data_IF_700689644723
#
_entry.id   IF_700689644723
#
_cell.length_a   1.000
_cell.length_b   1.000
_cell.length_c   1.000
_cell.angle_alpha   90.00
_cell.angle_beta   90.00
_cell.angle_gamma   90.00
#
_symmetry.space_group_name_H-M   'P 1'
#
loop_
_entity.id
_entity.type
_entity.pdbx_description
1 polymer ?
#
# COMPACT_ATOMS: atom_id res chain seq x y z
N UNK A 1 13.80 -8.48 21.53
CA UNK A 1 14.47 -9.50 22.28
C UNK A 1 13.06 -10.77 22.40
N UNK A 2 12.19 -10.45 23.52
CA UNK A 2 11.26 -11.19 23.64
C UNK A 2 10.55 -12.11 22.39
N UNK A 3 10.34 -10.97 21.33
CA UNK A 3 9.61 -11.72 20.06
C UNK A 3 10.68 -12.51 19.47
N UNK A 4 11.82 -12.97 19.43
CA UNK A 4 12.95 -13.94 19.11
C UNK A 4 12.64 -15.09 20.14
N UNK A 5 12.28 -15.03 21.01
CA UNK A 5 12.26 -16.22 22.26
C UNK A 5 10.83 -17.02 22.13
N UNK A 6 9.97 -16.04 21.82
CA UNK A 6 8.51 -16.63 21.45
C UNK A 6 8.60 -17.74 20.30
N UNK A 7 9.48 -16.97 19.14
CA UNK A 7 9.49 -17.69 17.93
C UNK A 7 10.17 -19.11 18.01
N UNK A 8 11.44 -18.53 18.90
CA UNK A 8 12.21 -19.61 19.32
C UNK A 8 11.54 -21.11 19.94
N UNK A 9 10.51 -21.00 21.40
CA UNK A 9 10.02 -21.71 21.58
C UNK A 9 9.27 -22.43 20.83
N UNK A 10 8.31 -21.56 20.06
CA UNK A 10 7.77 -22.16 18.95
C UNK A 10 8.00 -22.89 17.60
N UNK A 11 9.39 -22.45 18.09
CA UNK A 11 9.87 -23.82 16.81
C UNK A 11 10.03 -25.07 17.40
N UNK A 12 10.68 -25.02 18.72
CA UNK A 12 10.83 -26.12 19.26
C UNK A 12 9.29 -27.11 19.57
N UNK A 13 8.54 -26.32 19.76
CA UNK A 13 7.20 -26.97 20.25
C UNK A 13 6.90 -27.79 19.06
N UNK A 14 6.88 -27.28 17.61
CA UNK A 14 6.66 -27.47 16.10
C UNK A 14 7.46 -28.87 15.77
N UNK A 15 8.94 -28.45 16.34
CA UNK A 15 9.78 -29.97 16.09
C UNK A 15 9.41 -31.08 17.16
N UNK A 16 9.28 -30.59 18.57
CA UNK A 16 8.48 -32.05 19.27
C UNK A 16 7.04 -32.60 18.86
N UNK A 17 6.58 -31.37 18.20
CA UNK A 17 5.11 -32.26 17.86
C UNK A 17 5.27 -32.91 16.38
N UNK A 18 5.95 -32.65 15.46
CA UNK A 18 6.17 -33.16 14.47
C UNK A 18 6.82 -34.33 14.16
N UNK A 19 7.67 -34.91 15.40
CA UNK A 19 8.87 -35.55 15.96
C UNK A 19 7.57 -36.57 16.00
N UNK A 20 6.61 -36.10 17.14
CA UNK A 20 5.52 -37.20 17.63
C UNK A 20 4.28 -38.06 16.70
N UNK A 21 4.58 -37.04 15.38
CA UNK A 21 3.61 -37.35 14.76
C UNK A 21 4.76 -37.84 13.51
N UNK A 22 6.09 -38.47 13.90
CA UNK A 22 6.77 -39.18 12.93
C UNK A 22 6.69 -38.42 11.52
N UNK A 23 6.83 -36.60 11.50
CA UNK A 23 6.80 -36.27 10.20
C UNK A 23 8.42 -35.72 10.04
N UNK A 24 9.03 -35.91 9.01
CA UNK A 24 10.51 -35.15 9.14
C UNK A 24 10.63 -33.67 9.32
N UNK A 25 10.74 -33.20 10.67
CA UNK A 25 11.49 -31.75 11.24
C UNK A 25 12.09 -30.58 10.42
N UNK A 26 12.79 -31.29 9.82
CA UNK A 26 13.56 -30.34 9.01
C UNK A 26 12.87 -29.95 7.83
N UNK A 27 12.09 -30.32 7.60
CA UNK A 27 11.16 -29.93 6.32
C UNK A 27 9.67 -29.23 6.72
N UNK A 28 8.89 -30.06 7.47
CA UNK A 28 7.71 -29.71 7.96
C UNK A 28 7.43 -28.37 9.04
N UNK A 29 9.02 -28.35 9.88
CA UNK A 29 9.13 -27.01 10.80
C UNK A 29 9.15 -25.36 9.64
N UNK A 30 9.83 -25.84 8.75
CA UNK A 30 9.95 -24.48 7.68
C UNK A 30 8.37 -24.12 6.90
N UNK A 31 8.11 -25.37 6.11
CA UNK A 31 6.89 -25.51 6.22
C UNK A 31 5.65 -25.05 6.51
N UNK A 32 5.70 -25.53 7.76
CA UNK A 32 4.07 -25.02 8.47
C UNK A 32 4.54 -23.56 8.87
N UNK A 33 5.51 -22.82 9.31
CA UNK A 33 6.25 -21.52 9.41
C UNK A 33 5.69 -20.65 8.47
N UNK A 34 5.66 -21.33 7.25
CA UNK A 34 5.69 -20.86 5.89
C UNK A 34 4.36 -20.52 5.67
N UNK A 35 3.16 -21.82 5.82
CA UNK A 35 1.86 -21.74 6.11
C UNK A 35 1.24 -20.56 7.00
N UNK A 36 2.16 -20.59 8.21
CA UNK A 36 1.37 -19.55 9.17
C UNK A 36 1.46 -18.41 9.14
N UNK A 37 2.92 -17.80 8.25
CA UNK A 37 3.58 -16.64 8.29
C UNK A 37 2.38 -15.97 6.71
N UNK A 38 2.33 -16.89 5.89
CA UNK A 38 1.13 -16.45 4.87
C UNK A 38 0.09 -16.25 5.20
N UNK A 39 -0.62 -16.93 5.87
CA UNK A 39 -2.10 -16.92 6.15
C UNK A 39 -2.16 -15.58 7.64
N UNK A 40 -1.06 -15.15 8.21
CA UNK A 40 -0.84 -14.00 8.84
C UNK A 40 -0.95 -12.53 8.21
N UNK A 41 -0.93 -13.26 6.94
CA UNK A 41 -1.05 -11.39 6.49
C UNK A 41 -2.20 -10.99 5.55
N UNK A 42 -3.28 -12.31 5.87
CA UNK A 42 -4.69 -11.91 5.45
C UNK A 42 -5.75 -10.87 6.37
N UNK A 43 -6.27 -10.78 5.56
CA UNK A 43 -7.28 -9.49 6.57
C UNK A 43 -8.23 -10.18 8.07
N UNK A 44 -8.23 -11.40 8.07
CA UNK A 44 -9.03 -12.31 8.64
C UNK A 44 -8.40 -12.02 10.08
N UNK A 45 -9.70 -11.49 11.23
CA UNK A 45 -9.41 -11.24 12.21
C UNK A 45 -9.47 -12.95 13.85
N UNK A 46 -8.65 -12.76 14.52
CA UNK A 46 -8.79 -13.42 15.69
C UNK A 46 -9.08 -14.85 15.45
N UNK A 47 -10.71 -15.31 15.45
CA UNK A 47 -10.82 -16.76 16.05
C UNK A 47 -11.20 -17.26 14.30
N UNK A 48 -11.41 -16.47 13.00
CA UNK A 48 -11.31 -16.74 11.95
C UNK A 48 -10.27 -17.19 11.14
N UNK A 49 -9.24 -16.50 11.68
CA UNK A 49 -7.64 -16.74 11.23
C UNK A 49 -7.23 -18.07 11.90
N UNK A 50 -7.89 -18.18 12.76
CA UNK A 50 -7.38 -19.32 13.72
C UNK A 50 -8.16 -20.67 13.33
N UNK A 51 -9.21 -20.44 13.04
CA UNK A 51 -9.71 -21.57 12.02
C UNK A 51 -9.15 -22.39 10.72
N UNK A 52 -8.68 -21.33 9.78
CA UNK A 52 -8.15 -20.99 9.07
C UNK A 52 -6.75 -21.66 8.62
N UNK A 53 -6.15 -21.34 9.81
CA UNK A 53 -4.72 -21.75 10.02
C UNK A 53 -4.67 -23.46 10.48
N UNK A 54 -5.72 -23.86 11.21
CA UNK A 54 -5.97 -24.85 11.44
C UNK A 54 -6.42 -25.77 10.35
N UNK A 55 -6.99 -25.71 9.38
CA UNK A 55 -7.38 -26.40 8.73
C UNK A 55 -6.38 -26.26 7.08
N UNK A 56 -5.89 -25.14 7.06
CA UNK A 56 -4.22 -25.18 6.03
C UNK A 56 -3.45 -25.94 6.57
N UNK A 57 -2.99 -26.29 8.28
CA UNK A 57 -1.79 -27.45 8.40
C UNK A 57 -2.65 -28.41 8.30
N UNK A 58 -3.67 -28.55 8.66
CA UNK A 58 -4.65 -30.24 8.87
C UNK A 58 -4.17 -30.96 7.50
N UNK A 59 -4.74 -29.90 6.47
CA UNK A 59 -4.51 -30.41 5.42
C UNK A 59 -3.06 -30.84 4.66
N UNK A 60 -2.22 -29.70 5.17
CA UNK A 60 -1.11 -30.35 4.65
C UNK A 60 -0.32 -31.47 5.15
N UNK A 61 -0.55 -31.47 6.64
CA UNK A 61 0.25 -32.77 7.22
C UNK A 61 -0.59 -34.11 7.37
N UNK A 62 -2.24 -33.81 7.20
CA UNK A 62 -2.99 -35.16 7.03
C UNK A 62 -2.48 -35.84 5.75
N UNK A 63 -2.05 -35.49 4.59
CA UNK A 63 -1.11 -35.96 3.23
C UNK A 63 -0.24 -36.55 3.77
N UNK A 64 0.65 -36.32 4.57
CA UNK A 64 1.93 -36.24 4.79
C UNK A 64 2.13 -37.57 5.84
N UNK A 65 0.57 -38.17 6.28
CA UNK A 65 0.88 -38.79 7.36
C UNK A 65 0.51 -40.83 6.70
N UNK A 66 1.30 -41.01 6.81
CA UNK A 66 0.67 -42.58 6.31
C UNK A 66 0.51 -43.59 6.86
N UNK A 67 -0.39 -43.20 7.74
CA UNK A 67 -1.11 -43.89 8.92
C UNK A 67 -2.28 -42.98 8.92
N UNK A 68 -3.73 -43.47 8.66
CA UNK A 68 -4.94 -42.67 8.61
C UNK A 68 -5.68 -43.25 9.85
N UNK A 69 -4.73 -43.59 11.15
CA UNK A 69 -5.59 -44.38 12.45
C UNK A 69 -6.33 -43.14 12.70
N UNK A 70 -7.76 -43.45 13.64
CA UNK A 70 -8.74 -42.36 14.02
C UNK A 70 -7.71 -42.11 15.46
N UNK A 71 -6.73 -42.64 16.04
CA UNK A 71 -5.75 -42.25 17.06
C UNK A 71 -5.21 -41.12 16.18
N UNK A 72 -4.47 -41.55 15.43
CA UNK A 72 -3.14 -40.50 14.53
C UNK A 72 -4.02 -39.04 13.98
N UNK A 73 -5.30 -39.32 13.65
CA UNK A 73 -5.62 -38.02 13.61
C UNK A 73 -6.61 -37.14 14.63
N UNK A 74 -7.17 -37.49 15.58
CA UNK A 74 -7.02 -37.08 16.91
C UNK A 74 -5.95 -36.45 17.31
N UNK A 75 -4.63 -37.12 17.65
CA UNK A 75 -3.14 -35.93 17.88
C UNK A 75 -2.95 -35.20 16.75
N UNK A 76 -2.86 -35.14 15.66
CA UNK A 76 -2.96 -34.39 14.35
C UNK A 76 -4.13 -33.56 14.65
N UNK A 77 -5.13 -33.24 14.74
CA UNK A 77 -6.32 -32.40 14.98
C UNK A 77 -5.85 -31.28 16.24
N UNK A 78 -5.68 -32.32 17.27
CA UNK A 78 -5.31 -31.38 18.35
C UNK A 78 -3.70 -30.88 18.64
N UNK A 79 -2.76 -31.22 17.86
CA UNK A 79 -1.16 -30.38 17.45
C UNK A 79 -1.69 -29.51 16.40
N UNK A 80 -2.81 -28.86 15.63
CA UNK A 80 -3.14 -28.27 14.71
C UNK A 80 -3.93 -27.16 15.17
N UNK A 81 -4.49 -27.37 16.10
CA UNK A 81 -5.16 -26.71 16.88
C UNK A 81 -4.35 -26.23 18.26
N UNK A 82 -3.37 -26.19 18.48
CA UNK A 82 -2.47 -25.94 19.34
C UNK A 82 -1.64 -24.94 18.52
N UNK A 83 -1.08 -25.61 17.60
CA UNK A 83 -0.15 -24.56 16.68
C UNK A 83 -0.65 -23.16 16.37
N UNK A 84 -2.42 -23.19 15.80
CA UNK A 84 -2.90 -22.11 15.60
C UNK A 84 -2.85 -21.12 16.62
N UNK A 85 -3.41 -22.45 18.01
CA UNK A 85 -3.60 -21.38 19.13
C UNK A 85 -2.45 -20.24 19.80
N UNK A 86 -1.59 -20.98 19.16
CA UNK A 86 -0.51 -20.57 19.88
C UNK A 86 0.38 -19.23 18.89
N UNK A 87 0.07 -19.71 17.77
CA UNK A 87 0.43 -18.68 16.74
C UNK A 87 -0.25 -17.36 16.83
N UNK A 88 -1.66 -17.37 16.72
CA UNK A 88 -2.36 -15.97 17.18
C UNK A 88 -2.31 -15.58 18.30
N UNK A 89 -1.71 -16.45 19.46
CA UNK A 89 -1.99 -15.76 20.89
C UNK A 89 -0.72 -14.94 21.31
N UNK A 90 0.92 -16.09 20.95
CA UNK A 90 1.70 -15.98 21.18
C UNK A 90 2.51 -15.22 20.14
N UNK A 91 3.07 -15.66 19.14
CA UNK A 91 3.72 -14.95 18.68
C UNK A 91 3.31 -14.30 17.73
N UNK A 92 2.77 -13.96 16.74
CA UNK A 92 1.22 -12.49 16.66
C UNK A 92 1.81 -11.34 17.07
N UNK A 93 1.08 -11.35 18.27
CA UNK A 93 1.49 -10.08 19.34
C UNK A 93 2.87 -9.57 19.65
N UNK A 94 3.43 -10.76 19.77
CA UNK A 94 5.07 -10.46 19.47
C UNK A 94 5.47 -9.95 18.43
N UNK A 95 5.71 -10.40 17.51
CA UNK A 95 5.90 -9.89 15.96
C UNK A 95 5.27 -8.27 16.02
N UNK A 96 4.06 -8.16 16.30
CA UNK A 96 3.43 -6.77 16.00
C UNK A 96 3.82 -6.53 17.03
N UNK A 97 3.98 -6.22 18.21
CA UNK A 97 4.85 -5.10 19.01
C UNK A 97 6.38 -5.27 18.85
N UNK A 98 7.25 -6.11 18.47
CA UNK A 98 8.79 -5.96 18.00
C UNK A 98 8.55 -5.06 16.31
N UNK A 99 8.13 -4.94 15.50
CA UNK A 99 7.49 -4.37 14.27
C UNK A 99 6.86 -3.09 15.00
N UNK A 100 6.26 -2.71 15.55
CA UNK A 100 5.74 -1.39 16.03
C UNK A 100 7.13 -0.85 16.86
N UNK A 101 8.12 -1.72 17.56
CA UNK A 101 8.95 -0.86 18.56
C UNK A 101 10.06 -0.39 17.44
N UNK A 102 10.57 -1.10 16.81
CA UNK A 102 11.58 -1.04 15.27
C UNK A 102 10.90 0.10 14.43
N UNK A 103 9.88 0.82 14.22
CA UNK A 103 9.06 1.77 13.42
C UNK A 103 9.55 3.38 14.56
N UNK A 104 9.21 2.74 15.89
CA UNK A 104 9.47 3.61 17.11
C UNK A 104 11.24 4.53 16.88
N UNK A 105 11.40 3.32 17.09
CA UNK A 105 13.01 3.39 16.81
C UNK A 105 13.43 4.24 15.48
N UNK A 106 12.96 3.82 14.68
CA UNK A 106 13.38 4.37 13.38
C UNK A 106 12.83 5.63 12.95
N UNK A 107 11.63 5.84 13.86
CA UNK A 107 11.14 7.31 13.86
C UNK A 107 12.19 8.20 14.76
N UNK A 108 12.97 8.29 15.54
CA UNK A 108 13.20 8.73 17.19
C UNK A 108 14.95 8.42 16.29
N UNK A 109 15.07 7.99 15.26
CA UNK A 109 16.22 7.93 14.52
C UNK A 109 16.10 9.46 13.74
N UNK A 110 15.25 8.75 12.87
CA UNK A 110 14.83 10.37 11.80
C UNK A 110 15.30 11.95 12.79
N UNK A 111 14.06 12.24 13.87
CA UNK A 111 14.17 12.84 14.47
C UNK A 111 15.19 13.59 14.95
N UNK A 112 15.98 12.53 15.90
CA UNK A 112 17.48 12.72 16.19
C UNK A 112 18.85 13.03 15.09
N UNK A 113 18.63 12.66 14.21
CA UNK A 113 19.22 12.65 12.98
C UNK A 113 18.95 14.60 12.08
N UNK A 114 17.54 15.01 12.73
CA UNK A 114 17.01 16.13 12.03
C UNK A 114 17.60 17.33 13.42
N UNK A 115 17.93 17.01 14.05
CA UNK A 115 18.38 18.34 15.34
C UNK A 115 19.68 18.49 15.59
N UNK A 116 20.65 17.80 14.29
CA UNK A 116 22.17 18.44 14.76
C UNK A 116 22.21 18.99 12.77
N UNK A 117 21.77 19.97 12.76
CA UNK A 117 21.65 21.05 11.68
C UNK A 117 21.17 22.46 11.57
N UNK A 118 21.97 23.17 12.00
CA UNK A 118 21.07 24.31 11.62
C UNK A 118 21.31 24.44 10.06
N UNK A 119 20.08 25.70 9.66
CA UNK A 119 19.45 25.74 8.53
C UNK A 119 20.55 26.37 7.29
N UNK A 120 21.29 25.14 6.85
CA UNK A 120 22.03 25.36 5.69
C UNK A 120 21.45 25.05 4.38
N UNK A 121 20.70 26.40 3.86
CA UNK A 121 20.18 26.39 2.35
C UNK A 121 20.73 25.26 1.71
N UNK A 122 19.88 24.70 1.35
CA UNK A 122 20.63 22.62 0.60
C UNK A 122 20.45 23.53 -0.52
N UNK A 123 21.60 23.58 -1.13
CA UNK A 123 22.14 23.49 -2.60
C UNK A 123 21.74 21.93 -3.08
N UNK A 124 20.72 22.46 -3.67
CA UNK A 124 20.11 20.99 -4.70
C UNK A 124 21.47 20.35 -5.20
N UNK A 125 22.15 19.74 -5.04
CA UNK A 125 23.02 18.91 -5.32
C UNK A 125 22.69 17.96 -6.74
N UNK A 126 22.42 17.50 -8.07
CA UNK A 126 22.14 17.21 -8.94
C UNK A 126 21.73 15.70 -9.09
N UNK A 127 20.49 15.91 -8.28
CA UNK A 127 19.94 14.33 -8.04
C UNK A 127 20.08 13.62 -9.45
N UNK A 128 21.04 12.32 -9.90
CA UNK A 128 21.44 11.66 -10.85
C UNK A 128 19.52 11.44 -11.55
N UNK A 129 19.39 11.87 -12.60
CA UNK A 129 17.88 11.83 -13.48
C UNK A 129 17.25 9.92 -13.23
N UNK A 130 18.55 9.06 -13.30
CA UNK A 130 18.60 7.88 -13.10
C UNK A 130 17.51 7.21 -11.93
N UNK A 131 18.38 7.94 -10.72
CA UNK A 131 17.53 7.68 -9.64
C UNK A 131 16.12 8.22 -9.13
N UNK A 132 15.80 9.23 -10.02
CA UNK A 132 14.53 10.14 -10.06
C UNK A 132 14.03 9.04 -11.20
N UNK A 133 14.02 8.86 -12.10
CA UNK A 133 13.25 7.53 -13.10
C UNK A 133 13.54 6.43 -11.92
N UNK A 134 14.13 5.55 -11.02
CA UNK A 134 13.52 4.47 -10.53
C UNK A 134 13.10 4.61 -9.93
N UNK A 135 13.18 6.01 -8.46
CA UNK A 135 12.30 6.13 -7.71
C UNK A 135 10.74 6.38 -8.73
N UNK A 136 10.52 7.19 -9.22
CA UNK A 136 9.55 6.94 -10.13
C UNK A 136 8.44 6.23 -10.67
N UNK A 137 9.55 4.90 -11.08
CA UNK A 137 9.10 3.91 -11.22
C UNK A 137 8.65 2.79 -10.25
N UNK A 138 9.41 2.64 -9.36
CA UNK A 138 8.86 2.08 -8.38
C UNK A 138 7.70 2.93 -7.53
N UNK A 139 7.20 3.76 -7.65
CA UNK A 139 6.32 4.18 -7.00
C UNK A 139 5.68 4.18 -7.84
N UNK A 140 5.22 4.63 -9.13
CA UNK A 140 4.41 3.67 -10.10
C UNK A 140 3.58 2.75 -9.61
N UNK A 141 4.84 1.79 -9.58
CA UNK A 141 4.49 0.59 -9.59
C UNK A 141 3.78 -0.30 -8.36
N UNK A 142 4.22 0.40 -6.99
CA UNK A 142 3.73 0.32 -5.59
C UNK A 142 3.42 0.87 -5.09
N UNK A 143 3.41 2.41 -5.29
CA UNK A 143 2.91 3.95 -4.54
C UNK A 143 1.26 3.58 -4.63
N UNK A 144 1.05 3.08 -3.61
CA UNK A 144 -0.38 3.18 -3.06
C UNK A 144 -0.85 4.63 -2.48
N UNK A 145 -1.37 5.60 -3.52
CA UNK A 145 -1.67 6.76 -3.14
C UNK A 145 -3.27 6.17 -2.17
N UNK A 146 -2.78 6.02 -0.90
CA UNK A 146 -3.80 6.05 0.20
C UNK A 146 -4.53 7.72 0.40
N UNK A 147 -5.50 7.99 -0.31
CA UNK A 147 -5.96 9.20 -0.18
C UNK A 147 -7.42 8.89 0.80
N UNK A 148 -6.75 8.84 1.99
CA UNK A 148 -7.93 8.49 3.30
C UNK A 148 -7.85 10.53 3.08
N UNK A 149 -9.53 10.85 2.44
CA UNK A 149 -9.76 11.75 2.71
C UNK A 149 -10.73 11.55 3.88
N UNK A 150 -10.15 12.16 5.55
CA UNK A 150 -10.55 12.31 6.71
C UNK A 150 -10.71 13.52 6.91
N UNK A 151 -12.39 13.94 6.23
CA UNK A 151 -13.06 14.71 6.82
C UNK A 151 -13.10 14.64 8.51
N UNK A 152 -12.69 15.50 9.39
CA UNK A 152 -13.12 15.68 10.20
C UNK A 152 -14.58 16.58 10.67
N UNK A 153 -15.61 15.30 11.50
CA UNK A 153 -16.85 16.08 11.77
C UNK A 153 -16.36 16.84 13.07
N UNK A 154 -17.35 17.84 14.13
CA UNK A 154 -17.04 19.21 14.51
C UNK A 154 -16.92 18.65 16.00
N UNK A 155 -16.97 17.13 15.80
CA UNK A 155 -16.63 16.05 16.84
C UNK A 155 -15.56 15.72 17.34
N UNK A 156 -14.31 15.23 16.27
CA UNK A 156 -13.40 14.75 16.54
C UNK A 156 -13.55 13.36 16.43
N UNK A 157 -14.63 12.69 15.37
CA UNK A 157 -14.12 11.08 15.72
C UNK A 157 -14.04 10.98 14.02
N UNK A 158 -13.32 10.05 13.39
CA UNK A 158 -12.98 9.60 12.07
C UNK A 158 -14.31 8.93 11.60
N UNK A 159 -14.29 9.36 10.59
CA UNK A 159 -15.55 8.58 9.94
C UNK A 159 -15.42 7.96 8.73
N UNK A 160 -15.57 6.85 8.42
CA UNK A 160 -14.94 5.97 7.34
C UNK A 160 -16.06 6.22 6.30
N UNK A 161 -16.15 6.91 5.14
CA UNK A 161 -17.45 7.39 4.38
C UNK A 161 -17.56 6.13 3.48
N UNK A 162 -18.08 4.60 3.83
CA UNK A 162 -18.77 3.53 3.37
C UNK A 162 -19.61 4.43 1.73
N UNK A 163 -18.87 4.53 0.45
CA UNK A 163 -19.71 4.83 -0.42
C UNK A 163 -20.21 3.99 -1.71
N UNK A 164 -21.90 3.75 -0.29
CA UNK A 164 -22.77 2.92 -0.96
C UNK A 164 -23.34 3.89 -2.27
N UNK A 165 -23.02 4.09 -3.39
CA UNK A 165 -24.03 4.72 -4.10
C UNK A 165 -24.18 3.65 -5.42
N UNK A 166 -25.19 3.12 -5.89
CA UNK A 166 -25.63 3.02 -7.06
C UNK A 166 -25.53 3.06 -8.10
N UNK A 167 -25.68 2.26 -9.28
CA UNK A 167 -26.23 2.04 -11.06
C UNK A 167 -26.49 1.59 -11.19
N UNK A 168 -27.62 1.17 -11.80
CA UNK A 168 -28.24 -0.18 -12.73
C UNK A 168 -27.17 0.18 -13.84
N UNK A 169 -27.18 -1.62 -13.52
CA UNK A 169 -26.66 -2.76 -15.11
C UNK A 169 -27.28 -4.42 -14.89
N UNK A 170 -28.37 -4.60 -15.63
CA UNK A 170 -29.05 -5.62 -15.83
C UNK A 170 -28.71 -7.04 -15.26
N UNK A 171 -29.92 -7.53 -14.94
CA UNK A 171 -28.82 -9.13 -14.45
C UNK A 171 -28.97 -9.81 -15.57
N UNK A 172 -27.55 -10.32 -16.10
CA UNK A 172 -27.76 -11.68 -17.12
C UNK A 172 -26.82 -12.48 -16.03
N UNK A 173 -27.50 -13.54 -16.57
CA UNK A 173 -27.06 -14.73 -15.63
C UNK A 173 -25.70 -15.65 -15.79
N UNK A 174 -25.32 -15.89 -14.22
CA UNK A 174 -23.79 -16.81 -14.57
C UNK A 174 -22.93 -16.31 -13.05
N UNK A 175 -22.68 -17.60 -12.50
CA UNK A 175 -21.78 -17.48 -11.31
C UNK A 175 -20.62 -17.09 -11.23
N UNK A 176 -20.34 -15.42 -10.79
CA UNK A 176 -18.77 -15.60 -9.76
C UNK A 176 -17.74 -15.21 -10.69
N UNK A 177 -17.75 -14.60 -12.31
CA UNK A 177 -16.34 -14.15 -12.41
C UNK A 177 -16.72 -12.51 -12.75
N UNK A 178 -15.90 -11.55 -11.98
CA UNK A 178 -16.13 -10.15 -11.69
C UNK A 178 -15.24 -10.35 -13.29
N UNK A 179 -15.76 -9.94 -14.47
CA UNK A 179 -14.77 -9.49 -15.43
C UNK A 179 -13.74 -8.56 -14.77
N UNK A 180 -12.09 -9.05 -14.95
CA UNK A 180 -10.96 -7.99 -15.05
C UNK A 180 -11.60 -6.70 -15.79
N UNK A 181 -12.06 -5.54 -15.36
CA UNK A 181 -12.34 -4.52 -16.36
C UNK A 181 -11.07 -3.56 -16.23
N UNK A 182 -9.69 -3.97 -15.73
CA UNK A 182 -8.46 -3.07 -14.99
C UNK A 182 -8.01 -2.34 -16.53
N UNK A 183 -7.76 -3.46 -17.63
CA UNK A 183 -7.23 -3.07 -18.76
C UNK A 183 -7.93 -1.46 -19.17
N UNK A 184 -9.77 -1.77 -19.53
CA UNK A 184 -10.57 -0.69 -19.79
C UNK A 184 -10.38 0.52 -19.43
N UNK A 185 -10.47 0.56 -17.76
CA UNK A 185 -10.52 1.47 -16.88
C UNK A 185 -9.08 2.34 -17.14
N UNK A 186 -7.91 1.36 -17.04
CA UNK A 186 -6.13 2.40 -17.36
C UNK A 186 -6.71 2.70 -18.89
N UNK A 187 -7.02 1.62 -19.68
CA UNK A 187 -7.62 2.56 -21.32
C UNK A 187 -7.67 4.06 -20.95
N UNK A 188 -9.33 3.94 -20.61
CA UNK A 188 -10.02 5.31 -20.34
C UNK A 188 -9.61 6.22 -19.66
N UNK A 189 -8.87 6.07 -18.26
CA UNK A 189 -7.81 7.00 -17.31
C UNK A 189 -7.23 7.72 -18.13
N UNK A 190 -6.35 6.91 -19.27
CA UNK A 190 -5.06 7.39 -20.25
C UNK A 190 -5.70 8.18 -21.38
N UNK A 191 -6.62 7.71 -21.73
CA UNK A 191 -7.43 8.71 -22.72
C UNK A 191 -8.10 9.63 -22.07
N UNK A 192 -8.15 9.95 -21.37
CA UNK A 192 -8.95 10.79 -20.43
C UNK A 192 -8.09 12.00 -19.71
N UNK A 193 -6.88 11.46 -19.27
CA UNK A 193 -5.59 12.44 -19.28
C UNK A 193 -5.37 13.16 -20.71
N UNK A 194 -5.34 12.67 -21.82
CA UNK A 194 -4.86 12.80 -22.59
C UNK A 194 -5.18 13.91 -23.19
N UNK A 195 -6.74 13.58 -23.09
CA UNK A 195 -7.88 15.00 -23.26
C UNK A 195 -7.82 16.32 -22.39
N UNK A 196 -7.56 16.16 -21.20
CA UNK A 196 -7.21 17.03 -20.07
C UNK A 196 -6.15 17.95 -20.95
N UNK A 197 -4.85 17.14 -20.91
CA UNK A 197 -3.84 17.71 -21.43
C UNK A 197 -3.47 18.93 -22.36
N UNK A 198 -4.78 17.86 -23.58
CA UNK A 198 -4.83 19.01 -24.55
C UNK A 198 -5.78 20.39 -25.03
N UNK A 199 -6.93 20.37 -23.64
CA UNK A 199 -7.74 21.05 -23.28
C UNK A 199 -6.95 21.86 -22.78
N UNK A 200 -6.42 21.65 -21.55
CA UNK A 200 -5.28 22.30 -21.16
C UNK A 200 -4.34 23.59 -21.63
N UNK A 201 -4.05 22.91 -22.75
CA UNK A 201 -2.99 23.49 -23.41
C UNK A 201 -3.63 24.47 -24.84
N UNK A 202 -4.86 24.54 -25.55
CA UNK A 202 -5.91 25.01 -26.16
C UNK A 202 -6.21 26.48 -24.84
N UNK A 203 -6.12 26.10 -24.02
CA UNK A 203 -6.66 26.92 -22.54
C UNK A 203 -5.72 27.91 -22.79
N UNK A 204 -4.49 27.11 -22.82
CA UNK A 204 -3.14 28.53 -22.11
C UNK A 204 -2.53 28.75 -23.70
N UNK A 205 -2.52 28.50 -25.04
CA UNK A 205 -2.52 29.34 -26.29
C UNK A 205 -3.32 30.12 -26.24
N UNK A 206 -4.85 29.84 -25.94
CA UNK A 206 -5.82 31.15 -26.03
C UNK A 206 -5.22 32.08 -25.41
N UNK A 207 -5.30 32.04 -23.84
CA UNK A 207 -4.54 32.97 -22.70
C UNK A 207 -3.50 33.37 -23.37
N UNK A 208 -2.51 32.67 -23.83
CA UNK A 208 -1.23 33.79 -24.23
C UNK A 208 -1.78 34.90 -25.79
N UNK A 209 -2.39 34.00 -26.45
CA UNK A 209 -2.82 35.00 -27.79
C UNK A 209 -3.64 35.93 -27.05
N UNK A 210 -4.29 36.06 -26.39
CA UNK A 210 -4.71 37.39 -25.54
C UNK A 210 -4.11 38.30 -24.46
N UNK A 211 -3.04 37.57 -24.21
CA UNK A 211 -2.54 38.47 -23.66
C UNK A 211 -1.40 39.07 -24.44
N UNK A 212 -0.71 38.58 -25.80
CA UNK A 212 -0.20 39.32 -27.09
C UNK A 212 -1.01 40.50 -27.57
N UNK A 213 -2.09 39.84 -27.55
CA UNK A 213 -3.07 41.36 -27.76
C UNK A 213 -3.50 42.48 -27.28
N UNK A 214 -2.94 42.06 -25.75
CA UNK A 214 -3.11 43.54 -25.14
C UNK A 214 -1.78 44.28 -24.77
N UNK A 215 -1.09 43.24 -25.21
CA UNK A 215 0.46 43.86 -25.18
C UNK A 215 0.59 45.01 -26.60
N UNK A 216 -0.23 44.07 -27.52
CA UNK A 216 0.36 44.71 -28.83
C UNK A 216 -0.67 46.65 -28.65
N UNK A 217 -1.93 46.66 -28.08
CA UNK A 217 -2.57 47.44 -27.97
C UNK A 217 -2.10 48.52 -27.03
N UNK A 218 -1.51 47.90 -25.65
CA UNK A 218 -0.37 49.08 -25.10
C UNK A 218 0.73 49.31 -25.81
N UNK A 219 1.34 48.94 -26.93
CA UNK A 219 2.33 49.30 -27.44
C UNK A 219 1.53 50.53 -28.51
N UNK A 220 0.71 50.43 -29.02
CA UNK A 220 0.04 51.30 -29.95
C UNK A 220 -0.52 52.59 -29.32
N UNK A 221 -1.21 52.21 -28.35
CA UNK A 221 -1.24 53.85 -27.48
C UNK A 221 -0.40 54.22 -27.27
N UNK A 222 1.06 53.83 -26.26
CA UNK A 222 2.37 54.55 -26.16
C UNK A 222 2.77 55.06 -27.05
N UNK A 223 2.69 54.57 -28.23
CA UNK A 223 3.22 55.05 -30.01
C UNK A 223 1.97 56.10 -30.29
N UNK A 224 0.91 56.26 -29.96
CA UNK A 224 0.34 56.95 -29.88
C UNK A 224 0.33 58.50 -29.20
N UNK A 225 0.81 58.49 -27.97
CA UNK A 225 1.31 59.42 -26.97
C UNK A 225 2.43 59.88 -27.62
N UNK A 226 3.48 58.55 -27.30
CA UNK A 226 4.76 59.88 -27.39
C UNK A 226 4.85 60.61 -29.22
N UNK A 227 4.57 59.92 -30.74
CA UNK A 227 3.71 60.81 -31.75
C UNK A 227 3.05 61.75 -31.28
N UNK A 228 1.89 62.20 -30.62
CA UNK A 228 1.29 63.16 -30.23
C UNK A 228 2.20 64.12 -28.97
N UNK A 229 3.14 63.84 -28.07
CA UNK A 229 4.02 64.53 -27.48
C UNK A 229 5.30 65.21 -28.38
N UNK A 230 6.00 64.40 -29.34
CA UNK A 230 6.33 64.94 -30.61
C UNK A 230 6.06 65.75 -31.38
N UNK A 231 4.59 66.10 -31.93
CA UNK A 231 3.90 66.85 -32.78
C UNK A 231 3.56 68.07 -31.94
N UNK A 232 3.63 68.04 -30.51
CA UNK A 232 3.06 69.32 -29.75
C UNK A 232 4.72 69.76 -29.72
N UNK A 233 5.76 69.54 -29.25
CA UNK A 233 6.86 69.48 -29.37
C UNK A 233 7.99 70.16 -30.39
N UNK A 234 7.34 70.07 -31.90
CA UNK A 234 7.74 70.49 -32.88
C UNK A 234 7.31 71.22 -33.66
N UNK A 235 6.22 72.54 -32.64
CA UNK A 235 5.66 73.36 -32.55
C UNK A 235 5.80 74.47 -31.85
#
# INVERSE_FOLDING_TARGET
MESSEELSAFKSFLSEGLEALGLDTEVFVEYVLGVLEAASKGDAGGEEQQHELKVEIQETLSLSLDDPSPQRQEQLDAFCCGCAERWVHQVLPATAKQHQKQRQQALDAVFSSSTAGAPQAVEEAPEDETARRIRERVVQQYGYEIDELVEEDEEGRLQLQSSSSGSNKKPTDGPGIWCNDNRARVQQASQAARARAKAEHEMEVQRNKQQQLLQQQRIEKEKQRVAKKERKAGR
#
